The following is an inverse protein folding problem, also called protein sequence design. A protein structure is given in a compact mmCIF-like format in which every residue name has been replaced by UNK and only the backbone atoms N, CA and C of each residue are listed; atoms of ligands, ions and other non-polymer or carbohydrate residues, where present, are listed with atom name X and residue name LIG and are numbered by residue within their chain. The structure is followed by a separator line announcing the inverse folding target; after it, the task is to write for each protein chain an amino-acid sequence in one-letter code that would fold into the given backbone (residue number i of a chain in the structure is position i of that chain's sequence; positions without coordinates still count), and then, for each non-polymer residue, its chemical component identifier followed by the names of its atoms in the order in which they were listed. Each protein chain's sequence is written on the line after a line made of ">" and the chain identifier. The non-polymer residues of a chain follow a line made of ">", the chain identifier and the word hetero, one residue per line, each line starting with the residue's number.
data_IF_707519134297
#
_entry.id   IF_707519134297
#
_cell.length_a   1.000
_cell.length_b   1.000
_cell.length_c   1.000
_cell.angle_alpha   90.00
_cell.angle_beta   90.00
_cell.angle_gamma   90.00
#
_symmetry.space_group_name_H-M   'P 1'
#
loop_
_entity.id
_entity.type
_entity.pdbx_description
1 polymer ?
#
# COMPACT_ATOMS: atom_id res chain seq x y z
N UNK A 1 5.98 10.39 -27.31
CA UNK A 1 5.07 8.87 -27.54
C UNK A 1 5.89 7.85 -26.43
N UNK A 2 4.47 7.59 -25.60
CA UNK A 2 4.77 6.67 -24.66
C UNK A 2 5.57 5.20 -25.31
N UNK A 3 6.56 4.88 -24.63
CA UNK A 3 6.60 3.66 -24.41
C UNK A 3 6.41 2.65 -23.28
N UNK A 4 5.19 1.76 -24.38
CA UNK A 4 4.54 0.98 -23.79
C UNK A 4 5.53 -0.18 -23.18
N UNK A 5 5.73 -0.68 -21.83
CA UNK A 5 6.05 -1.71 -21.03
C UNK A 5 5.04 -2.67 -21.25
N UNK A 6 5.72 -3.44 -22.05
CA UNK A 6 4.90 -5.08 -22.55
C UNK A 6 5.63 -6.03 -21.30
N UNK A 7 5.05 -7.26 -20.68
CA UNK A 7 5.79 -8.02 -20.34
C UNK A 7 5.08 -9.50 -21.09
N UNK A 8 6.10 -10.68 -21.14
CA UNK A 8 6.12 -11.73 -21.57
C UNK A 8 5.62 -12.72 -20.49
N UNK A 9 4.79 -13.54 -20.25
CA UNK A 9 4.35 -14.36 -19.29
C UNK A 9 4.24 -15.71 -19.75
N UNK A 10 5.75 -16.89 -20.00
CA UNK A 10 5.53 -18.31 -19.83
C UNK A 10 5.10 -18.77 -19.20
N UNK A 11 3.61 -18.90 -19.20
CA UNK A 11 3.14 -20.55 -17.97
C UNK A 11 3.94 -21.47 -18.40
N UNK A 12 4.16 -22.12 -16.86
CA UNK A 12 4.70 -23.48 -16.67
C UNK A 12 6.00 -24.06 -17.58
N UNK A 13 6.75 -24.65 -16.54
CA UNK A 13 7.95 -25.62 -17.51
C UNK A 13 6.93 -26.65 -18.35
N UNK A 14 7.94 -26.29 -19.73
CA UNK A 14 7.08 -27.47 -20.72
C UNK A 14 8.12 -28.25 -20.97
N UNK A 15 7.43 -29.79 -20.89
CA UNK A 15 8.75 -31.10 -20.72
C UNK A 15 7.87 -31.75 -21.52
N UNK A 16 8.09 -32.42 -22.75
CA UNK A 16 8.12 -33.27 -23.89
C UNK A 16 8.97 -34.28 -24.25
N UNK A 17 8.56 -35.35 -24.55
CA UNK A 17 9.69 -36.63 -25.54
C UNK A 17 9.45 -36.89 -26.83
N UNK A 18 10.39 -36.81 -27.42
CA UNK A 18 9.98 -37.36 -28.65
C UNK A 18 11.36 -38.60 -28.70
N UNK A 19 10.97 -39.83 -28.90
CA UNK A 19 12.04 -40.70 -29.35
C UNK A 19 12.90 -40.69 -27.86
N UNK A 20 14.29 -40.76 -27.73
CA UNK A 20 15.17 -40.79 -26.47
C UNK A 20 15.59 -39.42 -26.60
N UNK A 21 15.19 -38.07 -26.83
CA UNK A 21 15.07 -36.76 -26.77
C UNK A 21 14.23 -36.38 -25.43
N UNK A 22 14.10 -35.76 -24.80
CA UNK A 22 13.60 -34.66 -24.04
C UNK A 22 13.97 -33.15 -24.12
N UNK A 23 12.71 -32.91 -24.47
CA UNK A 23 12.85 -30.94 -24.64
C UNK A 23 12.05 -30.63 -23.53
N UNK A 24 12.87 -29.35 -23.19
CA UNK A 24 12.41 -28.60 -22.25
C UNK A 24 12.43 -26.93 -22.66
N UNK A 25 11.58 -26.47 -21.83
CA UNK A 25 11.07 -24.66 -22.19
C UNK A 25 11.99 -24.74 -20.57
N UNK A 26 12.78 -24.23 -20.26
CA UNK A 26 12.96 -23.44 -19.27
C UNK A 26 12.46 -22.46 -18.73
N UNK A 27 11.77 -22.10 -17.31
CA UNK A 27 11.04 -20.92 -17.38
C UNK A 27 11.85 -19.72 -16.94
N UNK A 28 11.75 -18.71 -18.09
CA UNK A 28 11.79 -17.42 -17.62
C UNK A 28 10.92 -17.13 -16.79
N UNK A 29 11.05 -16.75 -15.70
CA UNK A 29 10.42 -16.44 -14.85
C UNK A 29 9.72 -14.68 -15.63
N UNK A 30 7.99 -14.26 -15.18
CA UNK A 30 8.42 -12.54 -15.41
C UNK A 30 9.28 -12.50 -16.21
N UNK A 31 9.58 -12.14 -17.06
CA UNK A 31 11.11 -11.19 -17.88
C UNK A 31 10.19 -10.01 -18.67
N UNK A 32 10.36 -8.69 -18.16
CA UNK A 32 10.15 -7.41 -18.48
C UNK A 32 11.28 -7.28 -19.88
N UNK A 33 10.78 -7.06 -21.21
CA UNK A 33 11.47 -6.95 -22.18
C UNK A 33 10.49 -5.52 -22.27
N UNK A 34 11.52 -4.61 -22.24
CA UNK A 34 11.42 -3.56 -22.81
C UNK A 34 10.68 -3.39 -24.46
N UNK A 35 9.93 -2.75 -24.49
CA UNK A 35 9.37 -2.50 -26.04
C UNK A 35 10.36 -1.16 -26.50
N UNK A 36 11.06 -1.23 -27.29
CA UNK A 36 11.83 -0.14 -27.46
C UNK A 36 10.66 0.11 -28.82
N UNK A 37 11.51 1.14 -29.66
CA UNK A 37 10.69 2.31 -30.33
C UNK A 37 10.68 1.28 -31.58
N UNK A 38 10.89 0.27 -31.82
CA UNK A 38 10.94 -0.12 -33.10
C UNK A 38 10.69 -2.14 -32.87
N UNK A 39 10.91 -2.50 -32.07
CA UNK A 39 10.27 -3.78 -32.18
C UNK A 39 10.37 -4.72 -30.37
N UNK A 40 9.56 -5.36 -30.17
CA UNK A 40 9.65 -6.12 -28.68
C UNK A 40 10.86 -7.62 -29.22
N UNK A 41 11.53 -8.22 -28.32
CA UNK A 41 12.30 -9.06 -28.47
C UNK A 41 12.03 -10.20 -27.75
N UNK A 42 11.55 -11.67 -27.66
CA UNK A 42 11.56 -12.34 -26.53
C UNK A 42 12.57 -13.67 -26.95
N UNK A 43 13.86 -13.57 -25.90
CA UNK A 43 14.34 -14.78 -25.74
C UNK A 43 13.88 -15.96 -25.29
N UNK A 44 14.02 -17.03 -25.80
CA UNK A 44 13.09 -18.39 -25.01
C UNK A 44 14.47 -18.75 -25.22
N UNK A 45 14.75 -19.91 -23.90
CA UNK A 45 15.81 -20.77 -24.29
C UNK A 45 14.95 -22.31 -24.24
N UNK A 46 15.54 -23.09 -25.46
CA UNK A 46 14.78 -24.47 -25.42
C UNK A 46 15.96 -25.42 -25.57
N UNK A 47 16.12 -26.41 -24.29
CA UNK A 47 17.15 -27.26 -23.92
C UNK A 47 16.44 -28.31 -24.74
N UNK A 48 17.46 -29.39 -24.80
CA UNK A 48 17.13 -30.54 -25.54
C UNK A 48 18.00 -31.61 -25.18
N UNK A 49 18.18 -33.03 -24.61
CA UNK A 49 18.78 -33.57 -23.52
C UNK A 49 18.88 -35.01 -24.59
N UNK A 50 19.28 -35.62 -24.42
CA UNK A 50 19.22 -37.52 -24.85
C UNK A 50 18.94 -37.90 -23.31
N UNK A 51 18.14 -38.92 -24.01
CA UNK A 51 17.80 -40.16 -22.72
C UNK A 51 19.31 -40.82 -22.42
N UNK A 52 20.13 -41.10 -21.00
CA UNK A 52 20.46 -41.51 -20.46
C UNK A 52 21.21 -43.46 -21.34
N UNK A 53 20.37 -43.97 -22.25
CA UNK A 53 20.66 -45.12 -22.81
C UNK A 53 20.62 -44.68 -24.05
N UNK A 54 21.18 -43.28 -24.89
CA UNK A 54 20.93 -42.89 -26.19
C UNK A 54 22.08 -42.06 -26.29
N UNK A 55 22.95 -41.78 -25.42
CA UNK A 55 24.03 -41.69 -25.20
C UNK A 55 25.07 -42.27 -26.68
N UNK A 56 25.89 -40.98 -27.38
CA UNK A 56 26.34 -42.20 -28.75
C UNK A 56 27.68 -42.24 -28.01
N UNK A 57 28.56 -43.64 -28.72
CA UNK A 57 29.55 -44.02 -28.23
C UNK A 57 30.81 -42.99 -28.83
N UNK A 58 31.73 -42.71 -27.73
CA UNK A 58 33.18 -42.46 -27.94
C UNK A 58 33.11 -41.75 -29.76
N UNK A 59 33.33 -40.75 -30.33
CA UNK A 59 33.69 -40.28 -31.59
C UNK A 59 32.36 -40.36 -32.72
N UNK A 60 31.14 -40.76 -32.16
CA UNK A 60 29.99 -40.92 -32.93
C UNK A 60 28.78 -39.82 -32.59
N UNK A 61 27.90 -39.06 -33.15
CA UNK A 61 27.43 -38.00 -32.63
C UNK A 61 25.67 -38.32 -33.42
N UNK A 62 24.82 -37.47 -32.53
CA UNK A 62 23.59 -37.96 -33.52
C UNK A 62 23.13 -36.26 -34.06
N UNK A 63 22.41 -36.29 -34.92
CA UNK A 63 22.40 -34.52 -35.19
C UNK A 63 20.51 -34.70 -36.09
N UNK A 64 20.02 -33.90 -35.07
CA UNK A 64 18.35 -34.08 -34.94
C UNK A 64 17.80 -32.40 -35.64
N UNK A 65 17.46 -32.85 -36.70
CA UNK A 65 16.91 -31.27 -37.45
C UNK A 65 15.72 -30.95 -36.22
N UNK A 66 15.88 -29.70 -36.46
CA UNK A 66 15.12 -28.67 -35.28
C UNK A 66 14.67 -27.61 -36.07
N UNK A 67 13.22 -27.56 -35.58
CA UNK A 67 12.49 -26.11 -36.29
C UNK A 67 11.21 -25.61 -34.98
N UNK A 68 11.17 -24.39 -35.22
CA UNK A 68 10.11 -24.01 -34.33
C UNK A 68 9.89 -23.16 -35.06
N UNK A 69 7.99 -22.81 -34.60
CA UNK A 69 7.05 -21.81 -35.54
C UNK A 69 6.23 -21.60 -34.56
N UNK A 70 5.54 -20.25 -34.69
CA UNK A 70 4.38 -19.86 -33.97
C UNK A 70 2.95 -19.99 -34.82
N UNK A 71 2.02 -20.31 -33.80
CA UNK A 71 0.39 -21.09 -34.44
C UNK A 71 -0.67 -19.80 -33.26
N UNK A 72 -1.33 -19.35 -33.82
CA UNK A 72 -2.83 -18.75 -33.58
C UNK A 72 -3.55 -20.12 -33.37
N UNK A 73 -3.79 -21.01 -33.57
CA UNK A 73 -4.49 -22.12 -33.46
C UNK A 73 -4.76 -22.55 -32.28
N UNK A 74 -6.14 -22.97 -31.57
CA UNK A 74 -6.44 -23.32 -30.10
C UNK A 74 -6.25 -22.86 -29.45
N UNK A 75 -6.12 -21.30 -29.76
CA UNK A 75 -5.85 -20.06 -28.71
C UNK A 75 -7.55 -19.45 -28.80
N UNK A 76 -8.03 -19.05 -27.77
CA UNK A 76 -9.76 -17.98 -27.67
C UNK A 76 -9.42 -16.60 -28.37
N UNK A 77 -10.43 -16.40 -29.55
CA UNK A 77 -10.63 -15.58 -30.74
C UNK A 77 -10.03 -13.59 -29.68
N UNK A 78 -10.29 -13.72 -28.31
CA UNK A 78 -10.09 -12.45 -27.30
C UNK A 78 -8.71 -12.68 -27.27
N UNK A 79 -7.71 -13.59 -27.73
CA UNK A 79 -6.53 -13.54 -26.91
C UNK A 79 -5.71 -13.66 -28.67
N UNK A 80 -6.15 -14.35 -29.72
CA UNK A 80 -5.23 -13.84 -30.78
C UNK A 80 -5.32 -12.56 -31.57
N UNK A 81 -4.06 -12.59 -31.92
CA UNK A 81 -3.25 -11.28 -32.75
C UNK A 81 -4.56 -11.42 -34.01
N UNK A 82 -4.92 -10.10 -34.45
CA UNK A 82 -5.66 -9.96 -35.80
C UNK A 82 -4.49 -10.64 -36.75
N UNK A 83 -4.82 -11.56 -38.20
CA UNK A 83 -4.56 -11.95 -39.17
C UNK A 83 -2.83 -11.27 -39.52
N UNK A 84 -3.42 -9.91 -39.92
CA UNK A 84 -2.09 -8.83 -40.36
C UNK A 84 -0.73 -8.50 -39.34
N UNK A 85 -1.79 -8.37 -37.94
CA UNK A 85 -0.54 -8.02 -37.63
C UNK A 85 0.18 -9.89 -36.86
N UNK A 86 -0.65 -10.63 -36.98
CA UNK A 86 0.26 -12.07 -36.49
C UNK A 86 1.04 -12.16 -37.98
N UNK A 87 0.96 -11.78 -39.23
CA UNK A 87 1.55 -12.37 -39.92
C UNK A 87 3.14 -10.97 -40.16
N UNK A 88 3.02 -9.86 -39.44
CA UNK A 88 4.48 -9.39 -38.81
C UNK A 88 5.28 -9.68 -37.59
N UNK A 89 4.66 -10.94 -36.74
CA UNK A 89 5.11 -11.36 -35.71
C UNK A 89 6.45 -12.26 -36.23
N UNK A 90 7.41 -12.57 -36.41
CA UNK A 90 8.98 -13.37 -36.99
C UNK A 90 9.46 -14.06 -35.54
N UNK A 91 10.01 -15.25 -35.80
CA UNK A 91 10.48 -15.90 -35.26
C UNK A 91 12.15 -16.48 -35.69
N UNK A 92 13.21 -15.98 -34.78
CA UNK A 92 14.01 -16.17 -35.26
C UNK A 92 15.39 -17.15 -34.64
N UNK A 93 16.14 -18.11 -35.28
CA UNK A 93 16.55 -19.34 -34.50
C UNK A 93 17.99 -19.12 -35.30
N UNK A 94 19.08 -19.49 -34.54
CA UNK A 94 20.17 -19.24 -35.18
C UNK A 94 20.56 -20.81 -35.50
N UNK A 95 20.11 -21.63 -35.29
CA UNK A 95 20.36 -23.23 -35.72
C UNK A 95 19.09 -24.08 -35.93
N UNK A 96 19.21 -24.82 -37.24
CA UNK A 96 17.94 -25.54 -37.92
C UNK A 96 18.32 -26.97 -37.55
N UNK A 97 19.42 -27.14 -36.57
CA UNK A 97 19.48 -28.76 -36.42
C UNK A 97 20.54 -28.75 -35.10
N UNK A 98 20.02 -29.71 -34.14
CA UNK A 98 21.12 -29.99 -32.74
C UNK A 98 21.88 -31.55 -32.97
N UNK A 99 23.00 -30.97 -33.05
CA UNK A 99 23.96 -32.12 -32.70
C UNK A 99 24.41 -32.29 -31.37
N UNK A 100 24.48 -33.64 -30.56
CA UNK A 100 24.99 -34.37 -29.70
C UNK A 100 25.94 -35.45 -29.62
N UNK A 101 26.53 -35.25 -28.67
CA UNK A 101 27.80 -36.50 -29.01
C UNK A 101 27.79 -36.60 -27.39
N UNK A 102 28.87 -37.30 -27.11
CA UNK A 102 29.35 -38.05 -25.55
C UNK A 102 29.81 -36.58 -24.54
N UNK A 103 30.20 -36.07 -25.29
CA UNK A 103 30.67 -34.81 -24.40
C UNK A 103 29.44 -33.76 -24.33
N UNK A 104 28.64 -33.67 -24.97
CA UNK A 104 27.53 -32.38 -24.94
C UNK A 104 25.82 -33.26 -25.06
N UNK A 105 25.68 -34.21 -24.08
CA UNK A 105 24.29 -35.26 -24.23
C UNK A 105 22.99 -34.03 -23.91
N UNK A 106 23.35 -32.66 -23.75
CA UNK A 106 22.72 -31.60 -23.54
C UNK A 106 22.52 -30.18 -23.86
N UNK A 107 21.77 -29.88 -24.80
CA UNK A 107 22.04 -28.45 -25.73
C UNK A 107 20.82 -27.34 -25.77
N UNK A 108 21.77 -25.93 -25.52
CA UNK A 108 20.48 -25.33 -25.28
C UNK A 108 20.25 -24.40 -26.81
N UNK A 109 18.88 -24.13 -26.67
CA UNK A 109 18.84 -23.40 -28.15
C UNK A 109 18.04 -22.02 -27.90
N UNK A 110 18.83 -21.16 -27.79
CA UNK A 110 18.22 -19.67 -27.93
C UNK A 110 17.33 -19.23 -28.92
N UNK A 111 16.19 -19.24 -29.37
CA UNK A 111 14.87 -18.35 -29.92
C UNK A 111 14.38 -17.18 -30.10
N UNK A 112 14.51 -16.47 -30.40
CA UNK A 112 13.90 -14.78 -30.29
C UNK A 112 12.14 -14.75 -31.33
N UNK A 113 11.73 -15.16 -30.44
CA UNK A 113 10.19 -14.09 -30.63
C UNK A 113 10.21 -12.58 -31.21
N UNK A 114 9.87 -12.18 -32.05
CA UNK A 114 10.14 -10.95 -32.29
C UNK A 114 8.57 -10.12 -33.34
N UNK A 115 8.19 -9.56 -32.28
CA UNK A 115 6.72 -8.47 -32.27
C UNK A 115 7.56 -7.21 -32.78
N UNK A 116 7.15 -6.35 -34.09
CA UNK A 116 7.42 -5.43 -34.38
C UNK A 116 6.47 -4.23 -34.13
N UNK A 117 6.93 -2.77 -34.03
CA UNK A 117 6.63 -1.80 -33.21
C UNK A 117 4.97 -1.49 -33.77
N UNK A 118 4.81 -2.06 -35.43
CA UNK A 118 3.57 -1.22 -35.85
C UNK A 118 2.63 -2.62 -35.50
N UNK A 119 2.23 -3.45 -34.74
CA UNK A 119 1.63 -4.50 -34.54
C UNK A 119 1.29 -3.83 -33.16
N UNK A 120 0.00 -3.62 -32.97
CA UNK A 120 -0.20 -2.53 -31.86
C UNK A 120 -1.02 -3.40 -30.95
N UNK A 121 -0.31 -3.71 -29.53
CA UNK A 121 -0.62 -4.61 -28.42
C UNK A 121 -1.90 -3.60 -27.30
N UNK A 122 -2.80 -3.82 -27.89
CA UNK A 122 -4.23 -2.67 -27.08
C UNK A 122 -5.05 -3.79 -26.03
N UNK A 123 -4.60 -5.03 -26.01
CA UNK A 123 -4.79 -5.68 -25.08
C UNK A 123 -4.01 -7.43 -24.58
N UNK A 124 -4.27 -8.04 -23.69
CA UNK A 124 -3.83 -9.31 -23.31
C UNK A 124 -3.83 -10.21 -25.22
N UNK A 125 -2.41 -10.68 -25.36
CA UNK A 125 -2.90 -11.85 -26.63
C UNK A 125 -2.02 -12.60 -25.83
N UNK A 126 -1.82 -13.69 -26.88
CA UNK A 126 -1.04 -15.02 -26.57
C UNK A 126 -0.48 -15.67 -28.62
N UNK A 127 0.00 -15.96 -28.36
CA UNK A 127 1.08 -17.17 -29.22
C UNK A 127 1.32 -18.75 -29.11
N UNK A 128 1.49 -19.55 -29.47
CA UNK A 128 1.50 -20.82 -29.59
C UNK A 128 2.94 -20.83 -30.15
N UNK A 129 3.57 -21.34 -29.23
CA UNK A 129 5.00 -21.78 -29.60
C UNK A 129 5.09 -22.71 -29.82
N UNK A 130 5.45 -23.67 -31.52
CA UNK A 130 5.31 -25.28 -31.68
C UNK A 130 6.98 -25.56 -31.55
N UNK A 131 7.48 -26.28 -30.85
CA UNK A 131 8.80 -26.99 -31.35
C UNK A 131 8.82 -28.43 -32.39
N UNK A 132 9.47 -28.22 -33.11
CA UNK A 132 9.90 -29.43 -34.32
C UNK A 132 10.71 -30.24 -34.39
N UNK A 133 10.81 -31.78 -33.84
CA UNK A 133 12.06 -31.94 -34.06
C UNK A 133 11.51 -33.47 -35.08
N UNK A 134 13.20 -33.19 -36.12
CA UNK A 134 12.55 -34.89 -37.28
C UNK A 134 11.20 -34.22 -37.97
N UNK A 135 10.51 -32.73 -38.06
CA UNK A 135 9.67 -32.40 -39.13
C UNK A 135 8.03 -33.07 -37.94
N UNK A 136 8.86 -33.33 -36.71
CA UNK A 136 7.33 -33.91 -35.69
C UNK A 136 7.18 -32.85 -34.68
N UNK A 137 5.71 -32.63 -34.40
CA UNK A 137 5.86 -31.59 -33.26
C UNK A 137 5.87 -31.99 -32.31
N UNK A 138 7.10 -31.70 -31.42
CA UNK A 138 7.37 -32.32 -29.99
C UNK A 138 6.37 -31.97 -28.53
N UNK A 139 6.56 -29.86 -28.59
CA UNK A 139 6.11 -29.28 -27.89
C UNK A 139 4.55 -28.25 -27.99
N UNK A 140 4.16 -27.90 -27.59
CA UNK A 140 3.23 -27.01 -27.94
C UNK A 140 2.80 -26.19 -26.62
N UNK A 141 3.34 -24.97 -26.60
CA UNK A 141 3.39 -24.00 -25.44
C UNK A 141 2.65 -22.43 -25.97
N UNK A 142 2.15 -22.16 -24.89
CA UNK A 142 1.39 -21.06 -24.67
C UNK A 142 1.86 -20.24 -24.22
N UNK A 143 2.68 -18.92 -25.17
CA UNK A 143 3.27 -17.78 -25.00
C UNK A 143 2.25 -16.70 -24.62
N UNK A 144 2.31 -15.84 -23.16
CA UNK A 144 1.04 -15.22 -22.67
C UNK A 144 1.53 -13.56 -22.78
N UNK A 145 1.39 -12.71 -23.64
CA UNK A 145 1.98 -11.02 -23.71
C UNK A 145 0.83 -10.90 -22.85
N UNK A 146 1.12 -9.46 -21.93
CA UNK A 146 0.04 -9.10 -20.93
C UNK A 146 0.71 -7.59 -21.41
N UNK A 147 0.00 -6.49 -21.05
CA UNK A 147 -0.23 -5.57 -20.78
C UNK A 147 0.69 -4.87 -19.34
N UNK A 148 1.31 -3.93 -19.17
CA UNK A 148 1.94 -3.69 -18.12
C UNK A 148 0.68 -3.04 -16.95
N UNK A 149 -0.46 -2.95 -16.98
CA UNK A 149 -1.49 -1.96 -16.23
C UNK A 149 -2.38 -3.56 -15.54
N UNK A 150 -1.78 -5.04 -15.86
CA UNK A 150 -3.07 -5.98 -16.43
C UNK A 150 -2.36 -6.71 -14.94
N UNK A 151 -0.94 -6.56 -14.89
CA UNK A 151 0.18 -7.43 -14.90
C UNK A 151 -0.10 -7.76 -12.84
N UNK A 152 -0.58 -8.70 -12.03
CA UNK A 152 -0.71 -8.75 -11.29
C UNK A 152 0.73 -9.06 -10.46
N UNK A 153 1.20 -8.37 -9.59
CA UNK A 153 2.68 -8.39 -9.03
C UNK A 153 2.35 -9.33 -7.44
N UNK A 154 2.94 -10.12 -7.12
CA UNK A 154 3.00 -10.86 -5.69
C UNK A 154 3.28 -9.51 -5.01
N UNK A 155 3.22 -9.33 -3.36
CA UNK A 155 3.82 -8.37 -2.98
C UNK A 155 5.29 -8.07 -2.96
N UNK A 156 6.03 -9.35 -3.14
CA UNK A 156 7.48 -9.17 -2.72
C UNK A 156 7.97 -8.71 -4.08
N UNK A 157 7.72 -9.03 -5.22
CA UNK A 157 8.12 -8.48 -6.60
C UNK A 157 7.47 -7.22 -6.84
N UNK A 158 6.65 -6.44 -6.59
CA UNK A 158 6.03 -5.43 -6.40
C UNK A 158 7.41 -4.46 -5.96
N UNK A 159 7.75 -5.07 -4.53
CA UNK A 159 8.93 -4.28 -3.67
C UNK A 159 10.13 -4.57 -4.63
N UNK A 160 10.42 -5.09 -5.00
CA UNK A 160 11.76 -5.56 -5.97
C UNK A 160 12.57 -4.96 -7.04
N UNK A 161 10.42 -4.72 -7.34
CA UNK A 161 10.75 -4.82 -9.40
C UNK A 161 11.00 -3.38 -9.41
N UNK A 162 11.94 -2.63 -10.82
CA UNK A 162 12.09 -1.18 -10.75
C UNK A 162 10.61 -0.88 -11.33
N UNK A 163 9.44 -1.37 -10.99
CA UNK A 163 8.24 -1.10 -11.22
C UNK A 163 7.08 -0.12 -10.14
N UNK A 164 7.97 -0.41 -9.22
CA UNK A 164 7.42 -0.21 -7.81
C UNK A 164 7.06 1.74 -8.25
N UNK A 165 5.89 2.33 -7.61
CA UNK A 165 5.76 3.33 -7.72
C UNK A 165 6.29 4.29 -6.88
N UNK A 166 7.03 5.88 -7.54
CA UNK A 166 8.09 6.33 -6.65
C UNK A 166 7.01 7.07 -5.48
N UNK A 167 5.41 7.52 -6.33
CA UNK A 167 4.31 8.25 -5.23
C UNK A 167 2.90 7.72 -5.03
N UNK A 168 2.45 7.30 -4.68
CA UNK A 168 1.05 6.67 -4.59
C UNK A 168 -0.07 7.18 -4.20
N UNK A 169 -1.36 7.65 -5.44
CA UNK A 169 -1.96 8.59 -5.12
C UNK A 169 -3.08 7.64 -4.92
N UNK A 170 -3.53 6.84 -4.87
CA UNK A 170 -4.96 5.76 -4.63
C UNK A 170 -4.82 4.54 -5.13
N UNK A 171 -5.09 3.72 -3.97
CA UNK A 171 -5.58 2.32 -3.94
C UNK A 171 -6.46 1.53 -3.39
N UNK A 172 -6.86 1.01 -4.88
CA UNK A 172 -8.45 0.20 -4.57
C UNK A 172 -8.36 -1.57 -4.19
N UNK A 173 -8.55 -1.69 -3.77
CA UNK A 173 -9.26 -3.19 -2.80
C UNK A 173 -10.09 -3.73 -3.83
N UNK A 174 -9.55 -4.83 -4.67
CA UNK A 174 -11.02 -6.02 -4.93
C UNK A 174 -10.53 -7.20 -4.40
N UNK A 175 -11.15 -7.78 -3.72
CA UNK A 175 -10.57 -8.98 -2.52
C UNK A 175 -9.00 -8.90 -2.22
N UNK A 176 -8.48 -9.84 -2.60
CA UNK A 176 -6.97 -10.10 -2.33
C UNK A 176 -5.87 -9.52 -2.98
N UNK A 177 -6.27 -8.78 -4.29
CA UNK A 177 -5.68 -8.18 -4.91
C UNK A 177 -5.57 -6.63 -5.48
N UNK A 178 -5.00 -5.60 -5.05
CA UNK A 178 -4.86 -4.08 -4.75
C UNK A 178 -4.25 -3.79 -6.46
N UNK A 179 -5.13 -2.20 -6.79
CA UNK A 179 -5.11 -1.49 -7.61
C UNK A 179 -4.27 0.11 -7.01
N UNK A 180 -3.12 -0.25 -7.04
CA UNK A 180 -2.28 0.75 -6.49
C UNK A 180 -2.08 1.86 -8.38
N UNK A 181 -2.78 3.10 -8.01
CA UNK A 181 -2.43 4.18 -8.64
C UNK A 181 -1.64 5.26 -7.92
N UNK A 182 -0.65 5.93 -9.44
CA UNK A 182 0.39 6.93 -9.16
C UNK A 182 1.15 7.38 -10.08
N UNK A 183 2.68 7.73 -9.30
CA UNK A 183 3.31 8.11 -10.45
C UNK A 183 4.93 7.40 -10.31
N UNK A 184 5.05 6.80 -11.62
CA UNK A 184 6.79 6.32 -11.58
C UNK A 184 7.32 7.29 -12.54
N UNK A 185 8.52 7.66 -12.52
CA UNK A 185 9.40 8.18 -14.00
C UNK A 185 8.65 9.46 -14.32
N UNK A 186 7.78 10.26 -13.74
CA UNK A 186 6.93 11.26 -14.04
C UNK A 186 5.58 11.08 -14.35
N UNK A 187 5.40 9.62 -15.37
CA UNK A 187 4.26 9.29 -15.90
C UNK A 187 3.29 8.88 -14.41
N UNK A 188 2.02 8.47 -14.88
CA UNK A 188 0.56 8.41 -14.23
C UNK A 188 0.47 6.56 -14.78
N UNK A 189 0.75 6.11 -13.91
CA UNK A 189 0.13 4.59 -14.09
C UNK A 189 -0.33 3.65 -12.81
N UNK A 190 -0.57 2.25 -13.46
CA UNK A 190 -1.52 1.29 -12.55
C UNK A 190 -0.55 -0.05 -12.53
N UNK A 191 -0.62 -0.47 -11.21
CA UNK A 191 -0.35 -1.81 -11.15
C UNK A 191 -0.84 -2.08 -9.89
N UNK A 192 -1.26 -3.88 -10.23
CA UNK A 192 -2.13 -4.61 -9.75
C UNK A 192 -0.73 -5.52 -8.54
N UNK A 193 -1.46 -5.43 -7.59
CA UNK A 193 -0.60 -6.37 -6.39
C UNK A 193 -1.17 -7.84 -5.86
N UNK A 194 -1.21 -8.37 -5.97
CA UNK A 194 -1.54 -9.72 -5.17
C UNK A 194 -1.13 -9.99 -3.50
N UNK A 195 -2.07 -9.93 -3.00
CA UNK A 195 -1.82 -10.38 -1.25
C UNK A 195 -1.91 -11.58 -1.19
N UNK A 196 -1.08 -12.89 -0.77
CA UNK A 196 -1.23 -14.05 -0.25
C UNK A 196 -1.72 -14.14 0.64
N UNK A 197 -2.48 -15.41 1.19
CA UNK A 197 -2.83 -15.46 2.67
C UNK A 197 -2.07 -14.86 3.76
N UNK A 198 -2.73 -14.11 4.66
CA UNK A 198 -1.75 -13.18 6.16
C UNK A 198 -0.89 -12.35 5.31
N UNK A 199 -0.92 -11.96 4.37
CA UNK A 199 -0.04 -11.03 3.58
C UNK A 199 -0.52 -9.35 3.66
N UNK A 200 -0.15 -8.39 4.04
CA UNK A 200 -0.26 -7.51 4.55
C UNK A 200 0.27 -5.87 3.56
N UNK A 201 0.12 -5.22 2.53
CA UNK A 201 0.46 -4.41 2.08
C UNK A 201 0.41 -2.52 3.10
N UNK A 202 1.50 -2.16 3.19
CA UNK A 202 1.44 -0.61 4.18
C UNK A 202 1.67 0.22 3.30
N UNK A 203 0.91 1.14 2.85
CA UNK A 203 0.97 2.44 2.47
C UNK A 203 1.06 3.26 3.08
N UNK A 204 2.59 4.29 3.40
CA UNK A 204 2.52 5.30 4.20
C UNK A 204 2.73 6.67 3.83
N UNK A 205 1.93 7.58 4.35
CA UNK A 205 2.01 9.00 3.96
C UNK A 205 2.27 9.61 4.86
N UNK A 206 3.48 11.03 4.75
CA UNK A 206 3.52 11.62 6.05
C UNK A 206 2.77 12.76 5.26
N UNK A 207 1.96 13.57 6.30
CA UNK A 207 1.24 14.77 6.22
C UNK A 207 1.91 15.88 7.17
N UNK A 208 1.93 17.57 6.52
CA UNK A 208 2.37 18.16 7.87
C UNK A 208 1.35 19.10 7.08
N UNK A 209 0.41 20.11 8.20
CA UNK A 209 -0.25 21.08 8.06
C UNK A 209 0.30 22.22 7.25
N UNK A 210 1.63 22.68 7.99
CA UNK A 210 2.14 23.92 6.95
C UNK A 210 3.29 22.92 6.49
N UNK A 211 2.93 22.92 4.68
CA UNK A 211 3.91 22.54 3.71
C UNK A 211 3.85 24.10 2.66
N UNK A 212 4.94 23.99 2.55
CA UNK A 212 5.34 25.08 1.45
C UNK A 212 4.49 26.60 1.31
N UNK A 213 4.16 27.46 2.33
CA UNK A 213 3.52 28.64 2.50
C UNK A 213 2.39 28.58 2.48
N UNK A 214 1.62 27.19 2.57
CA UNK A 214 0.05 27.28 2.50
C UNK A 214 -0.69 26.65 3.66
N UNK A 215 -1.78 26.60 4.14
CA UNK A 215 -2.35 25.83 4.89
C UNK A 215 -3.40 24.49 4.08
N UNK A 216 -2.21 23.76 4.35
CA UNK A 216 -3.05 22.12 3.74
C UNK A 216 -4.29 22.14 5.00
N UNK A 217 -5.29 21.18 4.04
CA UNK A 217 -6.23 21.01 4.53
C UNK A 217 -6.32 20.40 5.78
N UNK A 218 -6.22 20.90 6.92
CA UNK A 218 -5.82 20.41 8.57
C UNK A 218 -7.26 19.47 8.70
N UNK A 219 -6.97 18.24 9.22
CA UNK A 219 -7.96 17.26 9.39
C UNK A 219 -8.30 17.82 10.95
N UNK A 220 -9.23 17.49 11.01
CA UNK A 220 -9.80 17.25 12.70
C UNK A 220 -10.62 16.17 13.12
N UNK A 221 -10.49 16.06 14.25
CA UNK A 221 -11.31 14.94 14.87
C UNK A 221 -11.85 16.03 16.25
N UNK A 222 -13.05 15.06 16.49
CA UNK A 222 -14.02 15.33 17.62
C UNK A 222 -13.86 14.55 18.63
N UNK A 223 -13.11 15.12 19.95
CA UNK A 223 -12.58 15.19 21.27
C UNK A 223 -13.35 14.92 22.54
N UNK A 224 -13.02 14.04 23.14
CA UNK A 224 -13.30 14.69 24.99
C UNK A 224 -12.12 13.92 25.37
N UNK A 225 -12.03 14.51 26.55
CA UNK A 225 -10.67 14.26 27.74
C UNK A 225 -11.80 13.79 28.78
N UNK A 226 -12.55 12.99 28.91
CA UNK A 226 -12.74 12.19 30.23
C UNK A 226 -11.99 12.22 31.29
N UNK A 227 -10.44 12.07 31.09
CA UNK A 227 -9.42 12.10 32.63
C UNK A 227 -8.52 13.31 32.30
N UNK A 228 -8.84 13.83 33.16
CA UNK A 228 -7.87 15.33 33.48
C UNK A 228 -7.34 15.31 35.18
N UNK A 229 -6.25 15.12 34.93
CA UNK A 229 -5.00 15.16 36.01
C UNK A 229 -4.47 16.81 36.30
N UNK A 230 -5.18 16.87 37.68
CA UNK A 230 -4.56 18.44 37.89
C UNK A 230 -3.58 18.41 38.69
N UNK A 231 -2.50 19.38 39.09
CA UNK A 231 -1.30 19.35 40.03
C UNK A 231 -1.74 19.82 41.05
N UNK A 232 -1.01 19.54 41.66
CA UNK A 232 -1.10 20.20 43.25
C UNK A 232 -0.33 21.25 42.99
N UNK A 233 -1.74 22.27 43.83
CA UNK A 233 -1.63 24.00 43.90
C UNK A 233 -1.64 24.59 44.92
N UNK A 234 -0.73 25.18 45.63
CA UNK A 234 -0.52 25.86 46.68
C UNK A 234 -1.21 27.78 46.40
N UNK A 235 -2.37 27.48 46.97
CA UNK A 235 -3.42 28.96 46.56
C UNK A 235 -3.29 29.55 48.05
N UNK A 236 -3.80 30.88 48.21
CA UNK A 236 -3.85 31.87 49.40
C UNK A 236 -6.03 31.79 49.09
N UNK A 237 -6.42 31.20 50.27
CA UNK A 237 -7.75 30.96 50.46
C UNK A 237 -8.75 33.19 51.18
N UNK A 238 -9.09 33.67 50.71
CA UNK A 238 -10.02 34.81 51.44
C UNK A 238 -11.62 34.47 51.31
N UNK A 239 -11.66 33.42 52.42
CA UNK A 239 -12.45 32.99 52.56
C UNK A 239 -12.99 33.73 53.56
N UNK A 240 -12.45 34.31 54.44
CA UNK A 240 -12.31 34.84 56.39
C UNK A 240 -11.87 36.60 55.82
N UNK A 241 -11.71 37.06 57.13
CA UNK A 241 -10.90 38.20 57.41
C UNK A 241 -9.14 37.78 57.90
N UNK A 242 -8.62 36.67 57.73
CA UNK A 242 -7.73 36.05 57.74
C UNK A 242 -7.23 35.17 56.12
N UNK A 243 -6.70 35.59 55.84
CA UNK A 243 -6.04 34.88 54.22
C UNK A 243 -5.57 33.46 55.13
N UNK A 244 -5.80 32.69 54.45
CA UNK A 244 -5.34 31.05 54.84
C UNK A 244 -4.48 30.17 53.47
N UNK A 245 -3.25 30.10 53.32
CA UNK A 245 -2.36 28.99 52.39
C UNK A 245 -2.80 27.81 52.66
N UNK A 246 -3.38 27.17 51.73
CA UNK A 246 -4.49 25.93 51.64
C UNK A 246 -3.26 24.77 50.43
N UNK A 247 -3.19 24.02 50.58
CA UNK A 247 -2.23 22.83 49.87
C UNK A 247 -3.93 22.06 49.20
N UNK A 248 -3.93 21.68 47.69
CA UNK A 248 -4.60 21.09 47.11
C UNK A 248 -3.78 20.55 46.81
N UNK A 249 -3.56 19.00 47.12
CA UNK A 249 -3.05 17.83 46.71
C UNK A 249 -3.22 17.60 44.78
N UNK A 250 -2.63 16.87 44.05
CA UNK A 250 -2.99 16.57 42.91
C UNK A 250 -4.13 15.36 42.81
N UNK A 251 -4.79 16.17 41.75
CA UNK A 251 -6.40 15.30 41.83
C UNK A 251 -6.76 14.83 40.32
N UNK A 252 -6.99 13.32 39.93
CA UNK A 252 -7.35 12.85 38.83
C UNK A 252 -9.10 13.12 39.08
N UNK A 253 -9.68 14.01 37.76
CA UNK A 253 -10.96 13.51 38.17
C UNK A 253 -11.45 12.60 36.63
N UNK A 254 -12.41 11.92 36.81
CA UNK A 254 -13.41 11.72 35.86
C UNK A 254 -14.44 11.77 35.26
N UNK A 255 -14.99 12.38 34.09
CA UNK A 255 -16.20 12.91 33.62
C UNK A 255 -16.51 13.86 32.45
N UNK A 256 -17.42 13.51 31.26
CA UNK A 256 -17.15 14.20 29.88
C UNK A 256 -17.78 15.01 30.42
N UNK A 257 -16.74 16.01 30.78
CA UNK A 257 -16.94 17.78 31.04
C UNK A 257 -16.48 18.03 29.81
N UNK A 258 -16.19 18.12 28.52
CA UNK A 258 -15.55 19.02 27.51
C UNK A 258 -15.80 17.68 25.98
N UNK A 259 -16.26 18.91 24.80
CA UNK A 259 -16.09 18.10 23.48
C UNK A 259 -16.07 19.24 22.73
N UNK A 260 -14.45 18.86 22.44
CA UNK A 260 -13.52 19.64 21.42
C UNK A 260 -13.29 19.15 19.92
N UNK A 261 -12.44 20.17 19.81
CA UNK A 261 -11.41 19.71 18.50
C UNK A 261 -10.34 19.14 18.79
N UNK A 262 -9.72 18.15 18.04
CA UNK A 262 -7.98 18.23 17.92
C UNK A 262 -7.84 18.50 16.42
N UNK A 263 -6.97 19.43 16.45
CA UNK A 263 -6.51 19.78 14.63
C UNK A 263 -4.53 19.37 14.82
N UNK A 264 -4.40 18.14 13.93
CA UNK A 264 -3.83 17.36 13.91
C UNK A 264 -2.20 17.87 12.91
N UNK A 265 -1.27 18.73 13.45
CA UNK A 265 -0.28 19.28 13.27
C UNK A 265 0.28 18.70 12.38
N UNK A 266 0.78 17.71 12.35
CA UNK A 266 2.13 16.37 12.18
C UNK A 266 1.49 14.90 12.09
N UNK A 267 1.05 14.49 10.84
CA UNK A 267 0.62 13.21 11.10
C UNK A 267 1.35 12.50 10.36
N UNK A 268 1.59 10.84 10.73
CA UNK A 268 1.86 10.03 9.52
C UNK A 268 0.76 9.12 9.39
N UNK A 269 0.08 8.79 8.24
CA UNK A 269 -0.96 7.94 7.74
C UNK A 269 -0.43 6.76 7.60
N UNK A 270 -0.79 5.49 7.62
CA UNK A 270 -0.19 4.24 7.45
C UNK A 270 -1.71 3.69 7.08
N UNK A 271 -2.03 3.37 5.67
CA UNK A 271 -2.90 2.26 5.47
C UNK A 271 -2.21 1.15 5.03
N UNK A 272 -3.11 -0.38 5.92
CA UNK A 272 -2.96 -1.51 5.70
C UNK A 272 -3.78 -2.17 5.01
N UNK A 273 -3.56 -2.60 3.82
CA UNK A 273 -4.32 -3.68 2.92
C UNK A 273 -4.06 -4.80 3.03
N UNK A 274 -5.26 -5.77 3.14
CA UNK A 274 -5.20 -7.20 4.04
C UNK A 274 -6.04 -7.99 2.50
N UNK A 275 -5.23 -9.81 2.36
CA UNK A 275 -5.83 -10.61 1.62
C UNK A 275 -7.05 -10.35 1.22
N UNK A 276 -7.62 -10.33 2.58
CA UNK A 276 -9.09 -10.39 2.66
C UNK A 276 -10.09 -9.11 2.05
N UNK A 277 -9.04 -8.01 1.30
CA UNK A 277 -10.05 -6.98 0.92
C UNK A 277 -9.90 -5.92 1.51
N UNK A 278 -9.86 -5.98 2.97
CA UNK A 278 -9.91 -5.33 4.15
C UNK A 278 -9.21 -4.48 4.35
N UNK A 279 -9.21 -3.01 4.91
CA UNK A 279 -8.38 -2.00 4.41
C UNK A 279 -8.16 -1.43 6.34
N UNK A 280 -7.13 -1.34 7.21
CA UNK A 280 -7.34 -0.74 8.19
C UNK A 280 -6.34 0.64 8.10
N UNK A 281 -6.71 1.74 8.48
CA UNK A 281 -6.06 3.46 8.21
C UNK A 281 -5.59 3.49 10.11
N UNK A 282 -4.14 3.28 9.89
CA UNK A 282 -3.76 3.88 10.82
C UNK A 282 -2.83 5.48 11.26
N UNK A 283 -3.15 6.02 12.38
CA UNK A 283 -2.57 7.60 11.55
C UNK A 283 -2.37 8.03 13.70
N UNK A 284 -0.89 8.20 13.37
CA UNK A 284 0.29 8.45 14.47
C UNK A 284 0.13 10.19 14.33
N UNK A 285 -0.04 11.18 15.05
CA UNK A 285 0.33 12.42 15.24
C UNK A 285 0.79 13.50 16.55
N UNK A 286 0.77 14.63 16.28
CA UNK A 286 0.57 15.66 17.40
C UNK A 286 0.05 16.54 16.69
N UNK A 287 -1.01 17.01 17.88
CA UNK A 287 -2.14 18.69 17.21
C UNK A 287 -2.33 19.31 18.46
N UNK A 288 -2.96 20.22 18.04
CA UNK A 288 -3.72 21.14 19.27
C UNK A 288 -4.86 20.80 19.48
N UNK A 289 -5.22 20.82 20.83
CA UNK A 289 -6.60 20.29 21.33
C UNK A 289 -7.29 21.82 21.55
N UNK A 290 -8.57 21.71 21.64
CA UNK A 290 -9.27 23.18 21.88
C UNK A 290 -10.65 22.56 22.15
N UNK A 291 -10.88 22.58 23.31
CA UNK A 291 -12.57 22.29 23.90
C UNK A 291 -13.20 23.26 24.78
N UNK A 292 -14.63 23.96 24.66
CA UNK A 292 -15.56 23.85 25.86
C UNK A 292 -15.79 23.21 26.72
N UNK A 293 -16.12 23.65 27.74
CA UNK A 293 -16.46 22.68 29.07
C UNK A 293 -17.19 23.57 29.88
N UNK A 294 -17.64 22.55 30.61
CA UNK A 294 -18.56 22.79 32.01
C UNK A 294 -18.38 22.34 33.30
N UNK A 295 -17.84 22.70 34.33
CA UNK A 295 -17.32 22.10 35.52
C UNK A 295 -18.25 22.92 36.64
N UNK A 296 -18.54 22.08 37.36
CA UNK A 296 -19.59 22.53 38.83
C UNK A 296 -18.83 22.81 39.82
N UNK A 297 -18.46 24.31 40.02
CA UNK A 297 -17.86 24.44 41.27
C UNK A 297 -18.46 24.57 42.40
N UNK A 298 -17.69 24.79 43.72
CA UNK A 298 -18.46 24.45 45.17
C UNK A 298 -17.15 25.36 46.13
N UNK A 299 -17.75 25.94 46.91
CA UNK A 299 -17.02 27.02 47.76
C UNK A 299 -15.75 26.42 48.09
N UNK A 300 -15.22 24.65 48.14
CA UNK A 300 -13.80 24.51 48.34
C UNK A 300 -13.11 25.10 47.65
N UNK A 301 -13.18 24.72 46.27
CA UNK A 301 -12.19 25.07 45.14
C UNK A 301 -12.62 26.57 44.67
N UNK A 302 -12.80 28.16 45.41
CA UNK A 302 -12.69 29.01 45.25
C UNK A 302 -12.06 29.76 45.73
N UNK A 303 -11.34 30.44 45.35
CA UNK A 303 -10.45 31.55 45.87
C UNK A 303 -10.75 32.33 46.94
N UNK A 304 -12.23 33.23 46.92
CA UNK A 304 -12.48 34.17 47.20
C UNK A 304 -13.92 33.95 47.96
N UNK A 305 -14.78 34.92 48.42
CA UNK A 305 -16.22 34.81 49.09
C UNK A 305 -17.26 34.57 48.20
N UNK A 306 -17.17 34.83 46.82
CA UNK A 306 -18.28 34.75 45.47
C UNK A 306 -19.04 33.20 45.46
N UNK A 307 -18.68 32.57 46.19
CA UNK A 307 -19.13 31.20 46.40
C UNK A 307 -19.58 30.45 47.82
N UNK A 308 -20.52 30.88 48.18
CA UNK A 308 -20.56 30.61 50.52
C UNK A 308 -21.22 29.50 50.56
N UNK A 309 -21.15 28.34 51.24
CA UNK A 309 -21.88 27.45 51.85
C UNK A 309 -21.84 26.31 50.74
N UNK A 310 -22.71 25.83 50.47
CA UNK A 310 -23.26 24.45 49.97
C UNK A 310 -23.51 24.82 48.47
N UNK A 311 -23.75 26.29 47.91
CA UNK A 311 -24.11 26.48 47.07
C UNK A 311 -23.09 26.08 45.35
N UNK A 312 -23.61 25.18 44.23
CA UNK A 312 -22.96 25.26 43.14
C UNK A 312 -22.93 26.11 42.57
N UNK A 313 -22.21 26.20 41.54
CA UNK A 313 -22.31 26.93 40.29
C UNK A 313 -21.47 26.47 39.17
N UNK A 314 -22.35 26.30 37.75
CA UNK A 314 -21.44 25.77 36.56
C UNK A 314 -20.91 26.82 36.14
N UNK A 315 -19.59 26.71 35.64
CA UNK A 315 -18.60 27.25 34.73
C UNK A 315 -18.17 27.10 33.81
N UNK A 316 -18.58 27.75 32.73
CA UNK A 316 -18.00 27.98 31.51
C UNK A 316 -16.43 28.00 31.21
N UNK A 317 -15.49 27.14 30.27
CA UNK A 317 -14.68 27.38 30.11
C UNK A 317 -14.14 26.66 28.86
N UNK A 318 -12.63 27.18 28.50
CA UNK A 318 -12.30 27.04 27.41
C UNK A 318 -10.72 26.13 27.58
N UNK A 319 -10.81 24.89 27.19
CA UNK A 319 -9.47 24.18 27.19
C UNK A 319 -8.54 24.26 26.51
N UNK A 320 -7.11 24.35 26.64
CA UNK A 320 -6.50 24.35 25.00
C UNK A 320 -5.12 23.62 25.49
N UNK A 321 -4.46 23.12 24.72
CA UNK A 321 -2.88 22.25 24.52
C UNK A 321 -2.53 21.97 23.69
N UNK A 322 -1.43 21.32 23.89
CA UNK A 322 -1.15 20.13 22.56
C UNK A 322 -1.32 18.87 23.23
N UNK A 323 -1.44 17.94 21.97
CA UNK A 323 -1.84 16.20 21.79
C UNK A 323 -1.31 15.74 21.07
N UNK A 324 -1.34 14.31 21.45
CA UNK A 324 -0.27 13.19 20.65
C UNK A 324 -1.31 12.31 20.72
N UNK A 325 -1.53 11.86 19.39
CA UNK A 325 -2.54 10.91 19.31
C UNK A 325 -2.19 9.79 18.08
N UNK A 326 -3.31 8.40 18.65
CA UNK A 326 -3.61 7.58 17.63
C UNK A 326 -4.37 7.32 17.40
N UNK A 327 -4.52 7.04 16.02
CA UNK A 327 -6.03 6.82 15.54
C UNK A 327 -5.69 5.85 14.65
N UNK A 328 -7.26 4.37 15.32
CA UNK A 328 -7.00 3.23 14.28
C UNK A 328 -8.52 2.83 13.73
N UNK A 329 -8.72 3.33 12.69
CA UNK A 329 -10.06 3.42 11.57
C UNK A 329 -10.98 4.67 12.01
N UNK A 330 -10.19 5.82 12.46
CA UNK A 330 -10.97 7.01 12.72
C UNK A 330 -11.36 6.59 14.42
N UNK A 331 -11.55 5.62 15.32
CA UNK A 331 -10.94 5.46 16.47
C UNK A 331 -9.79 6.26 16.79
N UNK A 332 -10.10 7.35 17.81
CA UNK A 332 -8.68 7.90 18.16
C UNK A 332 -8.44 8.10 19.58
N UNK A 333 -7.51 7.62 20.24
CA UNK A 333 -7.15 7.86 21.14
C UNK A 333 -5.41 9.05 21.15
N UNK A 334 -5.92 9.64 22.37
CA UNK A 334 -5.04 10.88 22.47
C UNK A 334 -4.55 11.01 23.53
N UNK A 335 -3.05 11.45 24.02
CA UNK A 335 -2.66 12.32 25.34
C UNK A 335 -2.84 13.85 25.60
N UNK A 336 -3.50 14.45 26.29
CA UNK A 336 -3.17 15.65 26.30
C UNK A 336 -1.66 15.81 27.63
N UNK A 337 -0.77 15.60 26.81
CA UNK A 337 0.79 16.16 28.25
C UNK A 337 0.51 17.30 28.80
N UNK A 338 0.07 18.64 28.15
CA UNK A 338 0.17 19.48 28.54
C UNK A 338 -1.22 20.67 28.55
N UNK A 339 -2.16 21.14 29.06
CA UNK A 339 -3.33 22.05 28.74
C UNK A 339 -3.29 23.01 30.10
N UNK A 340 -4.41 24.03 29.43
CA UNK A 340 -4.68 24.86 30.40
C UNK A 340 -6.02 25.00 30.24
N UNK A 341 -7.04 25.35 31.11
CA UNK A 341 -8.26 25.69 31.62
C UNK A 341 -8.46 27.28 31.69
N UNK A 342 -9.05 28.24 30.70
CA UNK A 342 -9.07 29.28 30.53
C UNK A 342 -10.95 29.62 31.14
N UNK A 343 -11.42 30.35 32.49
CA UNK A 343 -12.41 30.58 32.71
C UNK A 343 -12.63 31.91 32.35
N UNK A 344 -14.05 32.25 31.29
CA UNK A 344 -14.52 34.01 31.13
C UNK A 344 -14.74 34.59 32.15
N UNK A 345 -15.67 34.07 33.00
CA UNK A 345 -16.46 34.32 34.13
C UNK A 345 -15.80 34.78 34.59
N UNK A 346 -16.80 35.91 35.99
CA UNK A 346 -15.53 36.50 37.22
C UNK A 346 -15.98 35.19 38.38
N UNK A 347 -16.47 34.11 38.88
CA UNK A 347 -16.46 33.62 39.51
C UNK A 347 -15.40 32.27 38.93
N UNK A 348 -15.71 31.89 37.60
CA UNK A 348 -14.16 31.07 37.03
C UNK A 348 -13.13 31.25 37.13
N UNK A 349 -12.91 32.56 37.14
CA UNK A 349 -11.17 32.66 37.31
C UNK A 349 -10.71 33.09 38.87
N UNK A 350 -11.65 32.52 39.75
CA UNK A 350 -11.53 32.42 41.46
C UNK A 350 -11.27 30.91 41.06
N UNK A 351 -11.76 30.35 40.53
CA UNK A 351 -11.56 28.66 40.62
C UNK A 351 -9.43 28.31 40.84
N UNK A 352 -9.74 27.37 42.14
CA UNK A 352 -8.18 27.24 41.35
C UNK A 352 -7.09 26.76 41.05
N UNK A 353 -8.02 25.92 39.69
CA UNK A 353 -7.35 25.33 38.77
C UNK A 353 -7.49 26.35 37.32
N UNK A 354 -8.04 27.34 37.08
CA UNK A 354 -7.51 28.16 36.12
C UNK A 354 -6.35 28.49 35.87
N UNK A 355 -6.00 28.08 34.46
CA UNK A 355 -4.56 28.96 33.73
C UNK A 355 -3.45 27.74 34.50
N UNK A 356 -3.92 26.58 35.30
CA UNK A 356 -3.08 25.68 35.78
C UNK A 356 -2.83 24.14 34.59
N UNK A 357 -1.34 24.30 34.39
CA UNK A 357 -1.55 23.11 33.52
C UNK A 357 -2.08 21.67 34.34
N UNK A 358 -2.48 21.10 33.56
CA UNK A 358 -3.46 19.46 33.73
C UNK A 358 -2.79 18.76 32.42
N UNK A 359 -2.67 17.47 32.52
CA UNK A 359 -2.09 16.34 31.27
C UNK A 359 -3.33 15.61 31.25
N UNK A 360 -3.81 14.97 30.83
CA UNK A 360 -5.17 13.76 30.31
C UNK A 360 -4.93 13.06 29.04
N UNK A 361 -6.51 12.21 29.54
CA UNK A 361 -6.45 10.93 28.72
C UNK A 361 -7.72 11.46 27.79
N UNK A 362 -7.84 11.16 26.74
CA UNK A 362 -9.28 11.55 25.74
C UNK A 362 -8.96 10.34 24.79
N UNK A 363 -10.56 10.04 24.49
CA UNK A 363 -11.27 9.08 22.94
C UNK A 363 -11.66 10.67 22.12
N UNK A 364 -11.87 10.09 20.80
CA UNK A 364 -12.32 10.91 19.69
C UNK A 364 -12.74 9.81 18.39
N UNK A 365 -13.58 10.76 17.44
CA UNK A 365 -13.99 10.29 16.38
C UNK A 365 -13.22 10.87 15.38
N UNK A 366 -13.05 10.26 14.42
CA UNK A 366 -12.78 10.91 13.04
C UNK A 366 -14.27 11.49 12.04
N UNK A 367 -14.53 12.43 11.72
CA UNK A 367 -15.48 13.01 11.13
C UNK A 367 -15.92 12.13 9.95
N UNK A 368 -14.91 11.19 9.44
CA UNK A 368 -15.08 10.43 8.22
C UNK A 368 -15.80 8.69 8.71
N UNK A 369 -15.92 8.70 10.08
CA UNK A 369 -16.85 7.74 10.75
C UNK A 369 -18.10 7.44 9.99
N UNK A 370 -18.71 8.88 10.42
CA UNK A 370 -20.11 9.19 9.92
C UNK A 370 -20.63 8.79 8.01
N UNK A 371 -19.06 8.87 7.68
CA UNK A 371 -19.74 8.97 6.12
C UNK A 371 -19.20 7.98 5.72
N UNK A 372 -18.56 7.13 6.82
CA UNK A 372 -19.06 5.41 6.33
C UNK A 372 -20.56 4.38 7.41
N UNK A 373 -20.83 5.15 8.18
CA UNK A 373 -22.46 4.50 8.54
C UNK A 373 -23.71 5.46 7.83
N UNK A 374 -23.15 6.64 7.62
CA UNK A 374 -24.65 7.37 6.98
C UNK A 374 -24.80 7.09 5.37
N UNK A 375 -23.28 6.74 4.53
CA UNK A 375 -23.63 6.77 3.36
C UNK A 375 -23.64 5.12 3.22
N UNK A 376 -24.64 4.05 3.67
CA UNK A 376 -24.46 2.85 3.06
C UNK A 376 -26.31 3.01 3.33
#
# INVERSE_FOLDING_TARGET
>A
MKSKLLFLLLLSPGVAFCQDIMVTISPTTLTAHKYTNEKLVIPIDITMELSAGSVPGNGTSITTPFAVSLSSSGLPPSLTFAAADFAQISLETPQTSVQFDSATPSKTVRVCVIIPAAVAIVSNKALMLQVLLNGVQVLAKQLSIQLADDIIYSRSQYFMSSDQLDYVVKVESADNILTISGYKNHGYTKRKVLLEQNQVLGITEKNYVFGKGYLNSAPFSLVTVPFKIRPNVNVTLHKTNTPKDTIFTATAMSGITSLGINIDIVKKTTDRYFASGKKATHKIGIGIFLAPGVEELNSSVIMDTSLVGDKKSKQFYISGGISIFYSYNGITFFVVPAALDWAPSSLGKQWIYNKKFWWGFGIGLSPTIFNQVFNK
#
